data_IF_188626233842
#
_entry.id   IF_188626233842
#
_cell.length_a   1.000
_cell.length_b   1.000
_cell.length_c   1.000
_cell.angle_alpha   90.00
_cell.angle_beta   90.00
_cell.angle_gamma   90.00
#
_symmetry.space_group_name_H-M   'P 1'
#
loop_
_entity.id
_entity.type
_entity.pdbx_description
1 polymer ?
#
# COMPACT_ATOMS: atom_id res chain seq x y z
N UNK A 1 35.37 -1.37 -14.73
CA UNK A 1 34.45 -0.76 -13.82
C UNK A 1 33.28 0.03 -14.01
N UNK A 2 32.12 -0.80 -14.16
CA UNK A 2 31.05 0.16 -14.58
C UNK A 2 30.74 0.32 -12.95
N UNK A 3 30.93 2.01 -12.84
CA UNK A 3 30.13 2.53 -11.54
C UNK A 3 28.23 2.56 -11.76
N UNK A 4 28.21 1.68 -11.53
CA UNK A 4 26.30 1.48 -11.66
C UNK A 4 26.03 2.90 -10.61
N UNK A 5 25.72 3.79 -11.18
CA UNK A 5 25.06 5.09 -11.04
C UNK A 5 23.40 5.08 -10.47
N UNK A 6 23.45 4.90 -8.80
CA UNK A 6 22.17 4.56 -8.07
C UNK A 6 21.33 5.87 -8.78
N UNK A 7 20.43 5.41 -9.46
CA UNK A 7 19.78 6.75 -9.85
C UNK A 7 18.84 6.85 -9.08
N UNK A 8 17.75 6.04 -7.98
CA UNK A 8 16.91 6.27 -7.29
C UNK A 8 17.50 5.24 -6.20
N UNK A 9 17.36 5.44 -4.82
CA UNK A 9 17.23 5.63 -4.10
C UNK A 9 16.46 5.91 -2.81
N UNK A 10 15.45 4.32 -2.38
CA UNK A 10 14.47 4.77 -1.31
C UNK A 10 15.08 4.54 0.12
N UNK A 11 14.37 5.17 0.93
CA UNK A 11 14.74 4.94 2.78
C UNK A 11 13.78 5.20 3.62
N UNK A 12 14.06 5.00 4.63
CA UNK A 12 12.88 4.60 5.66
C UNK A 12 12.89 5.18 6.94
N UNK A 13 12.15 5.92 7.10
CA UNK A 13 12.09 6.98 8.58
C UNK A 13 11.38 6.08 9.62
N UNK A 14 12.40 5.64 10.37
CA UNK A 14 11.16 5.20 11.63
C UNK A 14 11.04 5.67 12.53
N UNK A 15 9.90 6.00 13.44
CA UNK A 15 9.16 6.84 13.97
C UNK A 15 9.38 6.44 15.64
N UNK A 16 9.85 5.59 15.95
CA UNK A 16 9.89 4.79 17.28
C UNK A 16 11.32 5.02 17.66
N UNK A 17 12.55 5.06 16.78
CA UNK A 17 13.93 5.17 16.93
C UNK A 17 14.48 6.24 16.46
N UNK A 18 14.10 7.55 16.81
CA UNK A 18 14.48 8.79 16.68
C UNK A 18 15.76 9.19 16.08
N UNK A 19 15.74 9.91 14.93
CA UNK A 19 17.42 10.16 14.16
C UNK A 19 17.50 8.90 13.29
N UNK A 20 17.36 7.80 13.16
CA UNK A 20 17.68 6.77 12.25
C UNK A 20 17.51 6.79 10.76
N UNK A 21 17.38 7.26 9.89
CA UNK A 21 17.53 7.49 8.57
C UNK A 21 18.23 6.44 8.63
N UNK A 22 17.24 5.42 8.03
CA UNK A 22 18.09 4.15 7.31
C UNK A 22 17.92 4.46 5.89
N UNK A 23 19.52 4.68 4.97
CA UNK A 23 18.95 4.88 3.84
C UNK A 23 19.37 3.03 3.41
N UNK A 24 17.94 2.59 2.37
CA UNK A 24 18.36 1.67 1.79
C UNK A 24 18.73 1.49 0.46
N UNK A 25 19.57 1.01 0.21
CA UNK A 25 19.80 0.81 -1.34
C UNK A 25 19.04 -0.71 -1.69
N UNK A 26 17.83 0.22 -2.10
CA UNK A 26 16.63 -0.62 -2.68
C UNK A 26 16.46 0.02 -4.43
N UNK A 27 16.89 -1.19 -4.77
CA UNK A 27 16.68 -1.01 -6.81
C UNK A 27 15.44 -1.40 -6.85
N UNK A 28 14.94 -0.40 -7.86
CA UNK A 28 13.70 -0.29 -8.25
C UNK A 28 13.28 -1.78 -8.88
N UNK A 29 12.97 -2.19 -8.62
CA UNK A 29 12.75 -3.84 -9.86
C UNK A 29 11.98 -3.64 -11.23
N UNK A 30 12.56 -3.52 -12.18
CA UNK A 30 12.02 -3.63 -13.28
C UNK A 30 11.87 -4.45 -13.97
N UNK A 31 11.98 -5.76 -13.33
CA UNK A 31 12.10 -6.77 -14.00
C UNK A 31 10.76 -7.75 -14.43
N UNK A 32 10.38 -7.91 -15.65
CA UNK A 32 9.37 -8.40 -15.99
C UNK A 32 8.48 -9.52 -15.03
N UNK A 33 9.25 -10.51 -14.50
CA UNK A 33 9.28 -11.56 -13.74
C UNK A 33 8.69 -11.06 -12.24
N UNK A 34 8.26 -9.86 -11.97
CA UNK A 34 7.73 -9.38 -10.82
C UNK A 34 6.29 -9.53 -10.94
N UNK A 35 5.59 -9.67 -11.66
CA UNK A 35 4.16 -9.83 -11.91
C UNK A 35 3.32 -10.39 -11.26
N UNK A 36 3.63 -11.53 -11.30
CA UNK A 36 2.88 -12.96 -9.99
C UNK A 36 2.70 -12.16 -8.72
N UNK A 37 3.39 -11.51 -8.09
CA UNK A 37 3.82 -11.50 -6.78
C UNK A 37 3.30 -10.16 -6.87
N UNK A 38 2.67 -9.90 -7.29
CA UNK A 38 2.42 -7.95 -6.88
C UNK A 38 1.34 -7.50 -5.77
N UNK A 39 0.67 -8.58 -5.59
CA UNK A 39 -0.03 -8.32 -4.54
C UNK A 39 0.81 -8.02 -3.02
N UNK A 40 -0.13 -6.98 -2.39
CA UNK A 40 1.03 -6.21 -1.18
C UNK A 40 1.36 -7.45 0.00
N UNK A 41 0.34 -8.36 0.34
CA UNK A 41 0.55 -9.11 1.18
C UNK A 41 1.44 -10.79 0.45
N UNK A 42 1.47 -10.87 -0.38
CA UNK A 42 2.41 -11.83 -0.91
C UNK A 42 3.90 -11.40 -1.35
N UNK A 43 4.09 -9.95 -1.17
CA UNK A 43 5.59 -8.90 -0.97
C UNK A 43 6.05 -9.10 -0.09
N UNK A 44 5.38 -9.12 1.39
CA UNK A 44 5.42 -9.05 2.79
C UNK A 44 5.57 -10.35 3.11
N UNK A 45 4.81 -11.54 2.79
CA UNK A 45 4.91 -12.79 3.49
C UNK A 45 3.95 -13.83 2.99
N UNK A 46 4.91 -15.12 2.92
CA UNK A 46 4.15 -16.05 2.30
C UNK A 46 2.79 -16.47 3.17
N UNK A 47 2.72 -16.39 4.41
CA UNK A 47 2.02 -16.46 5.55
C UNK A 47 0.73 -15.82 5.59
N UNK A 48 -0.17 -15.62 4.78
CA UNK A 48 -1.53 -14.80 4.52
C UNK A 48 -2.57 -15.04 3.56
N UNK A 49 -3.51 -15.12 4.19
CA UNK A 49 -5.14 -15.82 3.65
C UNK A 49 -5.86 -14.41 3.39
N UNK A 50 -6.60 -14.68 2.45
CA UNK A 50 -7.43 -13.46 1.76
C UNK A 50 -8.81 -14.09 1.23
N UNK A 51 -9.67 -13.24 0.90
CA UNK A 51 -10.93 -13.85 0.19
C UNK A 51 -11.34 -14.17 -1.08
N UNK A 52 -10.37 -13.99 -2.25
CA UNK A 52 -9.70 -14.29 -3.18
C UNK A 52 -10.01 -13.07 -4.28
N UNK A 53 -10.61 -11.67 -3.93
CA UNK A 53 -10.70 -10.67 -4.50
C UNK A 53 -9.87 -9.61 -4.11
N UNK A 54 -9.05 -8.96 -5.28
CA UNK A 54 -8.20 -8.01 -4.72
C UNK A 54 -8.64 -6.72 -3.56
N UNK A 55 -8.27 -6.66 -2.55
CA UNK A 55 -9.11 -5.38 -1.96
C UNK A 55 -9.85 -6.31 -1.24
N UNK A 56 -9.85 -7.26 -1.02
CA UNK A 56 -10.44 -8.20 0.18
C UNK A 56 -9.79 -8.16 1.69
N UNK A 57 -10.02 -8.32 2.93
CA UNK A 57 -9.69 -8.79 4.12
C UNK A 57 -8.21 -9.70 3.82
N UNK A 58 -7.38 -9.35 4.53
CA UNK A 58 -5.99 -10.40 4.33
C UNK A 58 -5.54 -10.63 5.90
N UNK A 59 -5.65 -11.68 6.37
CA UNK A 59 -4.89 -12.08 7.84
C UNK A 59 -3.58 -12.70 7.50
N UNK A 60 -2.37 -12.26 8.10
CA UNK A 60 -1.37 -12.56 8.01
C UNK A 60 -1.25 -13.17 9.50
N UNK A 61 -0.43 -14.60 8.98
CA UNK A 61 -0.06 -15.68 10.29
C UNK A 61 0.89 -14.93 11.05
N UNK A 62 1.40 -14.29 10.33
CA UNK A 62 3.34 -14.73 11.33
C UNK A 62 2.92 -13.21 11.63
N UNK A 63 3.15 -13.74 13.18
CA UNK A 63 2.66 -12.89 14.50
C UNK A 63 2.88 -11.53 14.38
N UNK A 64 4.66 -11.64 14.24
CA UNK A 64 5.59 -10.42 14.42
C UNK A 64 5.44 -9.71 13.27
N UNK A 65 4.89 -9.78 12.27
CA UNK A 65 4.58 -9.23 10.95
C UNK A 65 3.39 -8.40 10.82
N UNK A 66 2.20 -8.65 12.25
CA UNK A 66 0.90 -8.04 12.00
C UNK A 66 1.02 -6.48 12.32
N UNK A 67 0.71 -5.62 11.82
CA UNK A 67 0.78 -4.34 12.36
C UNK A 67 0.56 -3.90 13.78
N UNK A 68 0.69 -3.21 14.33
CA UNK A 68 -0.44 -2.97 15.93
C UNK A 68 -1.35 -2.38 15.51
N UNK A 69 -2.60 -2.54 16.54
CA UNK A 69 -3.78 -2.27 16.23
C UNK A 69 -4.01 -0.77 16.89
N UNK A 70 -3.46 0.05 16.25
CA UNK A 70 -3.38 1.68 16.53
C UNK A 70 -4.26 2.08 15.85
N UNK A 71 -5.46 1.56 15.00
CA UNK A 71 -6.34 1.95 14.02
C UNK A 71 -7.78 1.11 14.76
N UNK A 72 -8.85 1.46 14.27
CA UNK A 72 -10.11 0.73 14.41
C UNK A 72 -10.19 -0.91 13.87
N UNK A 73 -9.97 -1.66 14.91
CA UNK A 73 -10.27 -3.21 14.71
C UNK A 73 -10.76 -3.37 13.22
N UNK A 74 -11.75 -2.75 12.82
CA UNK A 74 -12.38 -3.05 11.18
C UNK A 74 -11.46 -2.65 10.30
N UNK A 75 -10.39 -1.78 10.58
CA UNK A 75 -9.71 -1.31 9.35
C UNK A 75 -8.56 -2.71 9.68
N UNK A 76 -8.13 -2.57 10.61
CA UNK A 76 -6.63 -3.81 10.41
C UNK A 76 -6.56 -5.13 9.55
N UNK A 77 -7.65 -5.67 8.84
CA UNK A 77 -7.34 -6.52 8.17
C UNK A 77 -6.78 -5.96 6.74
N UNK A 78 -7.76 -4.86 6.32
CA UNK A 78 -7.10 -3.59 4.71
C UNK A 78 -5.98 -2.94 5.11
N UNK A 79 -5.23 -3.36 5.94
CA UNK A 79 -3.97 -2.40 6.32
C UNK A 79 -3.27 -2.72 5.29
N UNK A 80 -3.14 -4.08 4.85
CA UNK A 80 -1.83 -4.29 3.83
C UNK A 80 -2.36 -4.02 2.30
N UNK A 81 -3.29 -2.90 1.98
CA UNK A 81 -4.10 -2.29 1.01
C UNK A 81 -4.02 -0.95 1.00
N UNK A 82 -3.51 -0.50 2.10
CA UNK A 82 -3.04 1.48 2.12
C UNK A 82 -2.14 1.42 2.25
N UNK A 83 -1.90 2.79 2.86
CA UNK A 83 -0.57 3.49 3.04
C UNK A 83 -0.72 3.71 4.36
N UNK A 84 0.47 4.19 5.56
CA UNK A 84 0.62 4.75 6.32
C UNK A 84 1.79 5.60 6.55
N UNK A 85 1.96 6.49 7.42
CA UNK A 85 3.25 6.96 7.40
C UNK A 85 4.12 6.10 7.37
N UNK A 86 4.50 5.11 8.31
CA UNK A 86 5.09 4.34 8.60
C UNK A 86 5.26 3.28 7.41
N UNK A 87 4.71 2.80 6.77
CA UNK A 87 4.58 2.03 5.34
C UNK A 87 4.89 2.65 4.58
N UNK A 88 5.01 4.12 4.05
CA UNK A 88 5.08 5.04 2.73
C UNK A 88 6.33 4.74 2.74
N UNK A 89 7.02 4.58 1.41
CA UNK A 89 8.53 4.63 1.08
C UNK A 89 8.67 5.99 1.23
N UNK A 90 10.10 6.67 1.08
CA UNK A 90 10.55 7.84 1.07
C UNK A 90 11.80 7.67 -0.37
N UNK A 91 11.49 8.63 -0.60
CA UNK A 91 12.42 9.04 -2.60
C UNK A 91 13.72 9.39 -2.42
N UNK A 92 14.83 9.10 -3.15
CA UNK A 92 15.81 10.58 -3.09
C UNK A 92 16.33 10.19 -4.82
N UNK A 93 16.17 11.09 -5.67
CA UNK A 93 16.45 10.97 -7.16
C UNK A 93 16.92 11.51 -7.66
N UNK A 94 17.75 11.24 -8.43
CA UNK A 94 18.86 12.11 -9.74
C UNK A 94 18.02 12.24 -10.79
N UNK A 95 16.84 11.56 -10.78
CA UNK A 95 15.70 12.15 -12.63
C UNK A 95 14.81 11.92 -11.57
N UNK A 96 13.79 12.47 -11.97
CA UNK A 96 12.37 12.27 -12.26
C UNK A 96 11.93 10.59 -12.49
N UNK A 97 11.41 10.01 -11.81
CA UNK A 97 11.04 8.62 -12.11
C UNK A 97 8.95 8.42 -11.90
N UNK A 98 8.72 7.33 -12.98
CA UNK A 98 7.35 7.75 -12.90
C UNK A 98 7.34 5.66 -13.06
N UNK A 99 6.21 5.64 -12.20
CA UNK A 99 5.72 3.96 -12.63
C UNK A 99 4.31 3.96 -12.73
N UNK A 100 4.40 2.75 -13.58
CA UNK A 100 2.93 3.25 -13.80
C UNK A 100 2.44 0.92 -13.98
N UNK A 101 1.71 0.76 -12.87
CA UNK A 101 1.45 -0.45 -13.15
C UNK A 101 0.30 -0.79 -12.91
N UNK A 102 -0.16 -1.76 -14.42
CA UNK A 102 -1.53 -2.47 -14.30
C UNK A 102 -1.74 -3.71 -14.58
N UNK A 103 -2.87 -4.10 -13.86
CA UNK A 103 -2.95 -5.87 -13.78
C UNK A 103 -3.91 -6.06 -13.30
N UNK A 104 -4.90 -7.00 -13.91
CA UNK A 104 -6.18 -7.32 -14.43
C UNK A 104 -6.86 -7.72 -15.49
N UNK A 105 -7.76 -7.98 -15.18
CA UNK A 105 -8.83 -8.20 -16.73
C UNK A 105 -9.20 -7.12 -17.99
N UNK A 106 -8.21 -6.90 -18.65
CA UNK A 106 -8.61 -5.90 -20.17
C UNK A 106 -9.57 -6.52 -20.98
N UNK A 107 -10.56 -5.87 -20.97
CA UNK A 107 -11.41 -5.90 -21.81
C UNK A 107 -12.61 -7.79 -21.45
N UNK A 108 -12.42 -8.19 -19.94
CA UNK A 108 -13.55 -8.90 -19.69
C UNK A 108 -14.38 -8.37 -19.38
N UNK A 109 -15.84 -9.53 -19.46
CA UNK A 109 -17.21 -8.96 -18.89
C UNK A 109 -17.21 -8.37 -18.06
N UNK A 110 -18.08 -7.36 -17.50
CA UNK A 110 -18.01 -6.64 -16.59
C UNK A 110 -18.09 -7.54 -15.12
N UNK A 111 -18.42 -8.56 -15.25
CA UNK A 111 -18.97 -9.58 -14.54
C UNK A 111 -17.55 -10.18 -13.48
N UNK A 112 -16.73 -10.00 -14.51
CA UNK A 112 -15.02 -10.80 -14.13
C UNK A 112 -14.36 -9.56 -13.69
N UNK A 113 -14.36 -8.39 -13.77
CA UNK A 113 -13.39 -7.80 -13.55
C UNK A 113 -12.71 -7.48 -12.67
N UNK A 114 -11.41 -7.43 -12.44
CA UNK A 114 -10.41 -7.38 -11.48
C UNK A 114 -9.36 -6.01 -12.38
N UNK A 115 -9.57 -5.13 -11.52
CA UNK A 115 -8.39 -3.83 -11.99
C UNK A 115 -7.66 -3.39 -10.99
N UNK A 116 -6.25 -3.21 -10.97
CA UNK A 116 -5.64 -3.31 -9.81
C UNK A 116 -4.26 -2.36 -10.83
N UNK A 117 -4.75 -0.98 -9.97
CA UNK A 117 -4.16 0.14 -10.81
C UNK A 117 -2.75 0.84 -9.52
N UNK A 118 -1.92 0.97 -9.79
CA UNK A 118 -0.85 1.99 -9.23
C UNK A 118 0.15 3.07 -9.76
N UNK A 119 0.13 4.00 -9.95
CA UNK A 119 0.77 5.32 -10.29
C UNK A 119 1.41 5.85 -9.19
N UNK A 120 2.93 5.84 -9.45
CA UNK A 120 3.36 6.59 -8.97
C UNK A 120 4.82 7.39 -8.98
N UNK A 121 4.72 8.91 -9.12
CA UNK A 121 5.81 9.45 -9.31
C UNK A 121 6.76 10.12 -8.12
N UNK A 122 8.12 10.36 -8.25
CA UNK A 122 8.95 11.21 -7.63
C UNK A 122 10.01 11.47 -8.21
N UNK A 123 10.19 12.27 -7.81
CA UNK A 123 11.65 13.49 -8.04
C UNK A 123 11.87 14.49 -6.97
N UNK A 124 13.41 14.39 -7.09
CA UNK A 124 14.11 15.84 -6.42
C UNK A 124 13.65 17.15 -6.80
N UNK A 125 13.05 18.32 -6.48
CA UNK A 125 12.90 19.42 -6.58
C UNK A 125 14.34 19.99 -6.33
N UNK A 126 14.97 19.97 -5.19
CA UNK A 126 16.67 20.11 -4.87
C UNK A 126 16.61 18.79 -4.51
N UNK A 127 18.57 19.14 -4.32
CA UNK A 127 19.20 17.80 -4.06
C UNK A 127 18.19 17.27 -2.67
N UNK A 128 18.24 18.07 -2.32
CA UNK A 128 17.44 17.75 -0.64
C UNK A 128 15.78 17.87 -0.27
N UNK A 129 15.02 18.22 -1.53
CA UNK A 129 13.57 17.86 -1.34
C UNK A 129 13.07 17.42 -2.31
N UNK A 130 12.86 16.29 -2.18
CA UNK A 130 12.01 15.26 -2.64
C UNK A 130 10.36 15.45 -2.61
N UNK A 131 9.39 15.08 -3.51
CA UNK A 131 7.94 15.06 -3.56
C UNK A 131 7.50 13.97 -4.83
N UNK A 132 7.13 12.93 -3.47
CA UNK A 132 6.49 11.90 -4.08
C UNK A 132 4.81 11.87 -4.29
N UNK A 133 4.19 11.66 -5.42
CA UNK A 133 2.88 11.40 -5.90
C UNK A 133 2.23 9.65 -5.98
N UNK A 134 1.84 9.44 -5.22
CA UNK A 134 1.45 7.83 -5.57
C UNK A 134 -0.48 8.19 -5.23
N UNK A 135 -0.87 6.97 -6.26
CA UNK A 135 -2.35 6.66 -6.25
C UNK A 135 -2.19 4.63 -6.67
N UNK A 136 -3.34 4.47 -5.90
CA UNK A 136 -3.01 3.01 -6.02
C UNK A 136 -4.96 2.59 -6.16
N UNK A 137 -5.06 1.65 -6.74
CA UNK A 137 -6.91 1.14 -6.63
C UNK A 137 -6.73 0.02 -6.27
N UNK A 138 -6.96 -1.31 -5.55
CA UNK A 138 -7.46 -2.23 -6.14
C UNK A 138 -8.54 -2.81 -5.54
N UNK A 139 -9.34 -3.32 -6.94
CA UNK A 139 -10.88 -3.66 -6.89
C UNK A 139 -11.32 -4.99 -7.60
N UNK A 140 -12.12 -5.83 -7.09
CA UNK A 140 -12.74 -6.53 -8.09
C UNK A 140 -14.02 -7.09 -7.74
N UNK A 141 -14.52 -7.77 -8.69
CA UNK A 141 -15.62 -8.60 -8.75
C UNK A 141 -15.63 -10.06 -7.98
N UNK A 142 -16.07 -10.25 -6.90
CA UNK A 142 -15.68 -11.93 -6.30
C UNK A 142 -16.98 -12.57 -7.06
N UNK A 143 -16.19 -14.22 -6.84
CA UNK A 143 -17.39 -15.06 -7.44
C UNK A 143 -18.21 -15.46 -6.65
N UNK A 144 -18.77 -14.70 -6.18
CA UNK A 144 -20.22 -15.01 -5.27
C UNK A 144 -21.16 -13.47 -5.49
N UNK A 145 -21.98 -13.64 -5.43
CA UNK A 145 -23.00 -12.31 -5.70
C UNK A 145 -22.24 -11.30 -4.40
N UNK A 146 -22.67 -9.92 -4.56
CA UNK A 146 -22.15 -9.14 -3.88
C UNK A 146 -21.09 -9.44 -2.87
N UNK A 147 -19.64 -9.64 -3.53
CA UNK A 147 -18.38 -9.96 -3.11
C UNK A 147 -16.98 -8.40 -3.39
N UNK A 148 -18.12 -7.73 -4.33
CA UNK A 148 -17.57 -6.61 -5.33
C UNK A 148 -16.66 -5.53 -4.06
N UNK A 149 -15.09 -5.14 -4.61
CA UNK A 149 -14.01 -4.50 -3.75
C UNK A 149 -13.78 -3.16 -4.39
N UNK A 150 -13.83 -2.34 -3.97
CA UNK A 150 -13.12 -0.97 -4.56
C UNK A 150 -12.45 -0.26 -3.38
N UNK A 151 -10.89 -0.35 -3.30
CA UNK A 151 -9.90 0.22 -2.41
C UNK A 151 -9.27 1.06 -2.90
N UNK A 152 -9.33 2.55 -2.41
CA UNK A 152 -8.50 3.69 -3.32
C UNK A 152 -7.83 4.18 -2.58
N UNK A 153 -6.29 4.58 -2.64
CA UNK A 153 -5.35 5.14 -1.88
C UNK A 153 -4.93 6.30 -2.79
N UNK A 154 -4.61 7.65 -2.17
CA UNK A 154 -4.16 8.44 -2.56
C UNK A 154 -3.07 9.11 -1.56
N UNK A 155 -1.80 9.72 -1.87
CA UNK A 155 -0.51 9.90 -1.32
C UNK A 155 -0.17 11.54 -1.98
N UNK A 156 0.16 11.89 -1.15
CA UNK A 156 1.13 13.04 -1.89
C UNK A 156 2.34 13.18 -0.18
N UNK A 157 3.24 13.29 -0.63
CA UNK A 157 4.34 13.16 0.63
C UNK A 157 5.50 13.90 -0.25
N UNK A 158 6.12 14.16 1.15
CA UNK A 158 7.69 15.36 0.72
C UNK A 158 8.35 15.19 1.79
N UNK A 159 9.50 15.13 1.44
CA UNK A 159 10.87 14.80 2.29
C UNK A 159 11.70 15.70 1.75
N UNK A 160 12.64 15.82 3.17
CA UNK A 160 14.04 17.04 2.97
C UNK A 160 14.93 16.65 3.57
N UNK A 161 15.61 15.95 3.11
CA UNK A 161 17.39 15.30 3.77
C UNK A 161 18.41 16.65 3.82
N UNK A 162 18.54 17.54 4.77
CA UNK A 162 19.77 18.37 4.63
C UNK A 162 20.67 18.22 5.92
N UNK A 163 21.64 18.95 5.86
CA UNK A 163 22.41 18.58 7.02
C UNK A 163 22.28 18.67 8.33
N UNK A 164 21.69 19.46 8.42
CA UNK A 164 21.33 19.31 10.24
C UNK A 164 19.79 19.33 10.05
N UNK A 165 18.46 19.83 9.53
CA UNK A 165 17.11 19.81 9.60
C UNK A 165 16.75 18.50 8.06
N UNK A 166 15.87 17.66 8.87
CA UNK A 166 15.07 16.60 8.03
C UNK A 166 13.77 16.99 8.38
N UNK A 167 12.81 16.70 7.21
CA UNK A 167 11.24 16.30 7.49
C UNK A 167 10.60 15.34 6.73
N UNK A 168 10.02 14.81 7.46
CA UNK A 168 8.67 13.96 6.07
C UNK A 168 7.74 14.40 6.86
N UNK A 169 7.15 15.06 5.38
CA UNK A 169 5.69 15.37 5.55
C UNK A 169 4.34 14.92 4.37
N UNK A 170 3.43 14.56 4.46
CA UNK A 170 2.59 13.96 3.55
C UNK A 170 0.96 14.28 4.21
N UNK A 171 0.18 13.74 3.11
CA UNK A 171 -1.42 13.93 3.23
C UNK A 171 -1.22 12.16 2.34
N UNK A 172 -2.01 11.52 3.00
CA UNK A 172 -2.66 10.08 2.73
C UNK A 172 -4.18 10.10 2.95
N UNK A 173 -4.75 9.50 1.74
CA UNK A 173 -6.06 9.25 1.93
C UNK A 173 -6.39 7.62 1.44
N UNK A 174 -6.85 6.81 2.47
CA UNK A 174 -7.50 5.69 2.22
C UNK A 174 -8.66 5.67 2.34
N UNK A 175 -9.26 4.46 1.13
CA UNK A 175 -11.00 4.75 1.07
C UNK A 175 -10.97 2.99 0.72
N UNK A 176 -11.78 2.60 1.43
CA UNK A 176 -12.11 1.19 1.50
C UNK A 176 -13.36 0.79 1.37
N UNK A 177 -14.19 0.36 0.40
CA UNK A 177 -15.38 0.04 -0.26
C UNK A 177 -15.37 -1.46 -0.19
N UNK A 178 -16.54 -2.26 0.15
CA UNK A 178 -17.08 -3.38 -0.12
C UNK A 178 -18.41 -3.82 -0.08
N UNK A 179 -18.59 -4.76 -1.08
CA UNK A 179 -19.86 -5.40 -0.77
C UNK A 179 -19.94 -6.41 0.06
N UNK A 180 -21.25 -6.54 1.36
CA UNK A 180 -20.93 -7.47 2.04
C UNK A 180 -22.87 -8.50 1.69
N UNK A 181 -22.33 -9.90 1.75
CA UNK A 181 -23.20 -10.93 1.36
C UNK A 181 -23.93 -11.27 2.41
N UNK A 182 -23.13 -11.73 3.80
CA UNK A 182 -23.33 -12.53 4.66
C UNK A 182 -23.34 -14.02 4.98
N UNK A 183 -23.15 -14.42 3.95
CA UNK A 183 -23.07 -15.70 3.26
C UNK A 183 -24.05 -16.64 2.04
N UNK A 184 -24.02 -17.84 1.55
CA UNK A 184 -25.33 -18.27 1.20
C UNK A 184 -26.27 -18.53 1.97
N UNK A 185 -27.16 -18.62 1.29
CA UNK A 185 -28.47 -19.16 2.01
C UNK A 185 -28.54 -20.77 2.21
N UNK A 186 -27.98 -21.28 0.90
CA UNK A 186 -27.97 -22.66 0.56
C UNK A 186 -26.09 -22.55 0.04
N UNK A 187 -25.67 -23.15 1.40
CA UNK A 187 -23.92 -23.50 1.07
C UNK A 187 -24.11 -24.55 -0.15
N UNK A 188 -24.98 -25.97 -0.24
CA UNK A 188 -24.79 -26.83 -1.24
C UNK A 188 -24.92 -26.39 -3.16
N UNK A 189 -25.69 -25.38 -3.03
CA UNK A 189 -25.56 -25.07 -4.68
C UNK A 189 -24.15 -24.28 -5.41
N UNK A 190 -22.91 -24.38 -4.11
CA UNK A 190 -21.72 -24.49 -4.68
C UNK A 190 -21.40 -25.52 -5.32
N UNK A 191 -21.79 -26.35 -5.15
CA UNK A 191 -21.56 -27.31 -5.67
C UNK A 191 -21.86 -28.46 -7.47
N UNK A 192 -23.07 -27.29 -7.43
CA UNK A 192 -23.72 -27.48 -8.61
C UNK A 192 -23.28 -26.73 -9.67
N UNK A 193 -22.67 -27.42 -10.70
CA UNK A 193 -22.15 -27.11 -11.80
C UNK A 193 -22.73 -26.18 -12.55
N UNK A 194 -24.16 -26.34 -12.96
CA UNK A 194 -25.24 -26.05 -13.63
C UNK A 194 -25.63 -24.40 -13.44
N UNK A 195 -25.23 -24.04 -11.90
CA UNK A 195 -26.03 -22.70 -11.86
C UNK A 195 -24.44 -21.74 -11.15
N UNK A 196 -24.66 -20.30 -11.93
CA UNK A 196 -23.55 -19.74 -11.49
C UNK A 196 -23.61 -19.27 -10.40
N UNK A 197 -22.14 -19.14 -10.19
CA UNK A 197 -22.04 -18.56 -8.67
C UNK A 197 -23.07 -17.55 -8.24
N UNK A 198 -22.60 -16.63 -9.38
CA UNK A 198 -23.45 -15.19 -8.95
C UNK A 198 -24.76 -15.23 -8.59
N UNK A 199 -25.45 -16.35 -9.64
CA UNK A 199 -26.96 -16.00 -9.45
C UNK A 199 -27.60 -17.05 -7.77
N UNK A 200 -26.81 -17.50 -7.12
CA UNK A 200 -26.92 -18.44 -5.61
C UNK A 200 -27.21 -17.41 -5.03
N UNK A 201 -28.53 -17.32 -4.16
CA UNK A 201 -28.53 -16.42 -3.40
C UNK A 201 -27.86 -16.07 -2.34
N UNK A 202 -27.77 -14.94 -1.68
CA UNK A 202 -27.29 -14.24 -0.14
C UNK A 202 -27.64 -13.95 0.91
N UNK A 203 -27.42 -13.71 1.86
CA UNK A 203 -28.03 -13.14 2.88
C UNK A 203 -28.40 -11.72 2.96
N UNK A 204 -27.83 -10.85 2.64
CA UNK A 204 -27.30 -9.71 2.62
C UNK A 204 -27.83 -9.36 1.50
N UNK A 205 -28.39 -8.61 0.92
CA UNK A 205 -28.89 -7.96 -0.09
C UNK A 205 -28.28 -6.83 -1.05
N UNK A 206 -28.12 -5.93 0.00
CA UNK A 206 -27.59 -4.25 0.03
C UNK A 206 -26.93 -4.25 1.44
N UNK A 207 -26.00 -4.80 1.98
CA UNK A 207 -25.33 -4.40 2.64
C UNK A 207 -23.73 -4.01 2.11
N UNK A 208 -23.17 -3.04 2.82
CA UNK A 208 -22.04 -1.99 1.94
C UNK A 208 -21.24 -1.80 3.34
N UNK A 209 -20.05 -2.23 3.30
CA UNK A 209 -18.73 -1.38 4.22
C UNK A 209 -18.07 -0.16 3.56
N UNK A 210 -17.60 0.69 4.02
CA UNK A 210 -17.41 2.07 3.86
C UNK A 210 -16.46 2.30 4.70
N UNK A 211 -15.36 2.27 4.67
CA UNK A 211 -14.02 2.85 5.43
C UNK A 211 -12.84 3.88 4.80
N UNK A 212 -13.03 5.67 5.53
CA UNK A 212 -12.49 6.40 5.08
C UNK A 212 -11.50 6.86 5.76
N UNK A 213 -10.23 6.71 5.35
CA UNK A 213 -9.23 7.05 6.58
C UNK A 213 -8.12 8.31 5.98
N UNK A 214 -7.84 9.95 6.76
CA UNK A 214 -7.48 10.56 5.85
C UNK A 214 -6.42 10.70 7.20
N UNK A 215 -4.75 10.75 6.92
CA UNK A 215 -3.71 11.55 7.75
C UNK A 215 -3.06 12.27 6.83
N UNK A 216 -2.66 13.32 8.09
CA UNK A 216 -1.80 14.26 7.79
C UNK A 216 -0.70 13.82 8.73
N UNK A 217 0.37 13.99 7.98
CA UNK A 217 1.26 13.70 9.30
C UNK A 217 2.68 14.50 8.80
N UNK A 218 3.65 15.18 9.86
CA UNK A 218 4.63 15.82 9.76
C UNK A 218 5.88 15.14 11.11
N UNK A 219 6.78 15.05 10.19
CA UNK A 219 7.69 14.13 11.42
C UNK A 219 9.22 14.81 10.72
N UNK A 220 9.61 15.84 12.14
CA UNK A 220 11.03 16.47 11.50
C UNK A 220 12.08 16.62 12.68
N UNK A 221 13.35 16.30 12.14
CA UNK A 221 14.06 16.56 12.84
C UNK A 221 15.36 17.90 12.80
N UNK A 222 16.44 18.22 13.88
CA UNK A 222 16.87 18.93 13.87
C UNK A 222 18.20 18.92 14.71
N UNK A 223 19.29 18.68 14.14
CA UNK A 223 20.49 18.29 14.42
C UNK A 223 21.55 19.59 15.37
N UNK A 224 21.11 19.92 16.55
CA UNK A 224 21.51 20.93 17.57
C UNK A 224 23.10 20.55 17.81
N UNK A 225 24.38 21.56 17.11
CA UNK A 225 25.73 21.57 17.34
C UNK A 225 26.03 21.91 18.59
N UNK A 226 26.35 20.88 19.77
CA UNK A 226 26.48 20.72 20.73
C UNK A 226 27.88 20.88 21.14
N UNK A 227 28.52 21.80 21.27
CA UNK A 227 30.37 21.80 21.41
C UNK A 227 30.28 21.81 23.52
N UNK A 228 30.90 20.52 23.62
CA UNK A 228 31.09 20.47 25.22
C UNK A 228 32.98 20.12 25.23
N UNK A 229 32.81 21.11 25.83
CA UNK A 229 34.79 21.05 26.57
C UNK A 229 35.26 21.50 24.82
N UNK A 230 35.56 21.81 24.14
CA UNK A 230 36.09 22.14 23.02
C UNK A 230 36.09 20.80 21.96
N UNK A 231 35.51 19.71 21.78
CA UNK A 231 35.55 18.65 21.35
C UNK A 231 34.01 18.81 20.55
N UNK A 232 33.74 18.66 19.54
CA UNK A 232 32.86 18.47 18.99
C UNK A 232 32.40 16.83 19.06
N UNK A 233 31.16 16.79 19.34
CA UNK A 233 30.51 15.66 19.32
C UNK A 233 29.62 14.78 18.37
#
# INVERSE_FOLDING_TARGET
DSLHYKRIVTWKHDRDFHNMVELRDQWVDTSYNANFYDYPFLKKDVGATWLGVAGSPVQVYNYFKRESNQDAIFFTPYQIWTFTPETLPNYNTKTPYTELDYYGTLFANKEKEESNIRIRTTQNITPALNLTLEYQRFGGRGMLRREDTDNRTAVIAANYLGKKYQMHTGFIYNRIERSENGGLTDPSMILDTVVDAREIEVYLKDASNKMRKRTLFLDQSYRIPFTFLDKEV
#
